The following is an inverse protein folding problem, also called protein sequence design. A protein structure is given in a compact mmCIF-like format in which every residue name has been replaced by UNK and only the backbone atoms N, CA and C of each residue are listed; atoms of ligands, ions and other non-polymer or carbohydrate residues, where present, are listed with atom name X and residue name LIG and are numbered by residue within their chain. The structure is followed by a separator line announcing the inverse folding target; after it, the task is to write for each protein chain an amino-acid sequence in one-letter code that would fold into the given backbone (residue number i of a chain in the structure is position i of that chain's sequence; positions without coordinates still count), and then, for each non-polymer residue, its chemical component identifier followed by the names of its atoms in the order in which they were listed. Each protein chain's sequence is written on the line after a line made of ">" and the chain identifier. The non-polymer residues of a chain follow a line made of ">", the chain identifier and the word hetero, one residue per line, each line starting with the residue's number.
data_IF_837470494998
#
_entry.id   IF_837470494998
#
_cell.length_a   1.000
_cell.length_b   1.000
_cell.length_c   1.000
_cell.angle_alpha   90.00
_cell.angle_beta   90.00
_cell.angle_gamma   90.00
#
_symmetry.space_group_name_H-M   'P 1'
#
loop_
_entity.id
_entity.type
_entity.pdbx_description
1 polymer ?
#
# COMPACT_ATOMS: atom_id res chain seq x y z
N UNK A 1 2.20 34.98 15.16
CA UNK A 1 2.95 33.58 14.20
C UNK A 1 1.32 33.49 13.42
N UNK A 2 2.13 33.97 12.32
CA UNK A 2 1.06 33.95 11.39
C UNK A 2 1.09 32.63 10.44
N UNK A 3 -0.22 31.84 10.41
CA UNK A 3 -0.98 30.90 10.25
C UNK A 3 -0.58 30.71 8.38
N UNK A 4 0.26 30.09 8.01
CA UNK A 4 -0.06 30.80 6.47
C UNK A 4 -0.79 29.36 6.23
N UNK A 5 -2.00 30.13 5.18
CA UNK A 5 -2.76 29.64 4.63
C UNK A 5 -2.60 28.80 3.86
N UNK A 6 -2.65 27.35 4.32
CA UNK A 6 -2.44 25.79 3.71
C UNK A 6 -3.17 26.18 1.90
N UNK A 7 -2.52 26.25 1.09
CA UNK A 7 -3.24 25.93 -0.38
C UNK A 7 -3.93 24.43 -0.81
N UNK A 8 -4.71 24.43 -0.95
CA UNK A 8 -5.73 22.82 -1.56
C UNK A 8 -5.66 22.90 -2.56
N UNK A 9 -4.79 21.82 -3.63
CA UNK A 9 -4.98 20.98 -4.73
C UNK A 9 -5.77 19.89 -4.86
N UNK A 10 -6.35 19.94 -5.76
CA UNK A 10 -7.52 19.03 -6.08
C UNK A 10 -7.00 18.34 -7.49
N UNK A 11 -6.91 17.15 -7.71
CA UNK A 11 -6.29 16.14 -8.17
C UNK A 11 -7.77 15.14 -8.62
N UNK A 12 -7.79 14.62 -10.08
CA UNK A 12 -8.76 13.71 -10.36
C UNK A 12 -8.23 12.15 -9.77
N UNK A 13 -8.99 11.81 -9.42
CA UNK A 13 -8.81 10.46 -8.23
C UNK A 13 -8.12 9.24 -9.44
N UNK A 14 -8.93 9.07 -10.72
CA UNK A 14 -8.03 8.27 -11.75
C UNK A 14 -6.58 8.34 -12.06
N UNK A 15 -6.49 10.24 -12.37
CA UNK A 15 -5.17 10.43 -13.17
C UNK A 15 -4.20 9.89 -11.19
N UNK A 16 -4.68 10.53 -10.07
CA UNK A 16 -3.75 10.49 -8.77
C UNK A 16 -3.56 8.67 -8.15
N UNK A 17 -4.38 8.17 -8.72
CA UNK A 17 -3.89 6.31 -8.95
C UNK A 17 -3.55 6.07 -10.04
N UNK A 18 -2.71 6.74 -11.07
CA UNK A 18 -1.96 6.47 -12.44
C UNK A 18 -0.81 6.99 -11.54
N UNK A 19 -0.45 7.70 -10.84
CA UNK A 19 0.62 8.84 -11.03
C UNK A 19 1.13 7.79 -9.29
N UNK A 20 0.80 7.40 -8.26
CA UNK A 20 0.77 6.73 -7.77
C UNK A 20 1.70 5.26 -8.34
N UNK A 21 0.71 4.87 -8.38
CA UNK A 21 0.71 3.10 -9.30
C UNK A 21 2.30 3.04 -10.04
N UNK A 22 2.54 4.40 -11.19
CA UNK A 22 3.33 4.64 -11.53
C UNK A 22 4.90 4.85 -10.61
N UNK A 23 4.95 5.88 -10.15
CA UNK A 23 5.98 5.35 -8.62
C UNK A 23 6.34 4.25 -7.78
N UNK A 24 4.88 3.78 -7.46
CA UNK A 24 5.55 2.45 -7.33
C UNK A 24 6.09 1.28 -7.72
N UNK A 25 5.70 1.36 -8.90
CA UNK A 25 6.23 0.19 -10.24
C UNK A 25 8.13 0.71 -9.78
N UNK A 26 8.35 2.64 -10.26
CA UNK A 26 9.61 2.48 -10.62
C UNK A 26 10.66 2.16 -8.95
N UNK A 27 10.04 2.44 -7.88
CA UNK A 27 10.46 1.88 -6.61
C UNK A 27 10.29 0.60 -6.66
N UNK A 28 10.03 -0.75 -7.36
CA UNK A 28 10.16 -1.60 -7.52
C UNK A 28 9.45 -2.65 -7.24
N UNK A 29 8.19 -2.57 -7.26
CA UNK A 29 6.52 -3.06 -6.57
C UNK A 29 6.53 -3.89 -8.32
N UNK A 30 5.33 -5.13 -7.84
CA UNK A 30 4.88 -5.09 -9.26
C UNK A 30 3.84 -4.56 -9.57
N UNK A 31 3.89 -4.76 -10.53
CA UNK A 31 2.59 -3.54 -11.36
C UNK A 31 1.16 -4.02 -10.62
N UNK A 32 0.74 -5.09 -9.98
CA UNK A 32 -0.59 -5.57 -9.54
C UNK A 32 -0.41 -5.11 -8.31
N UNK A 33 0.80 -5.00 -7.33
CA UNK A 33 0.79 -4.51 -5.68
C UNK A 33 0.75 -2.87 -6.05
N UNK A 34 1.43 -2.62 -6.86
CA UNK A 34 1.29 -1.00 -7.18
C UNK A 34 -0.29 -0.52 -7.34
N UNK A 35 -0.77 -1.22 -8.46
CA UNK A 35 -1.75 -0.67 -8.35
C UNK A 35 -3.06 -0.36 -7.25
N UNK A 36 -2.83 -1.63 -6.48
CA UNK A 36 -3.71 -2.64 -5.59
C UNK A 36 -3.33 -1.20 -4.21
N UNK A 37 -1.88 -1.30 -4.18
CA UNK A 37 -1.89 0.30 -3.21
C UNK A 37 -1.91 1.87 -3.25
N UNK A 38 -1.90 1.97 -5.13
CA UNK A 38 -2.34 3.24 -4.87
C UNK A 38 -3.89 3.28 -4.88
N UNK A 39 -4.44 1.91 -4.84
CA UNK A 39 -6.18 2.22 -4.90
C UNK A 39 -6.15 2.53 -3.65
N UNK A 40 -5.45 1.82 -2.84
CA UNK A 40 -5.84 2.12 -1.30
C UNK A 40 -5.65 3.20 -0.54
N UNK A 41 -4.02 3.79 -1.16
CA UNK A 41 -3.96 5.29 -0.78
C UNK A 41 -4.92 6.18 -1.55
N UNK A 42 -5.09 6.61 -2.60
CA UNK A 42 -6.47 7.15 -2.99
C UNK A 42 -7.53 6.79 -2.77
N UNK A 43 -8.04 5.77 -2.39
CA UNK A 43 -9.38 5.97 -1.65
C UNK A 43 -9.45 6.16 -0.30
N UNK A 44 -8.30 6.08 0.72
CA UNK A 44 -8.18 7.06 1.51
C UNK A 44 -8.47 8.54 1.49
N UNK A 45 -8.08 8.91 0.72
CA UNK A 45 -8.14 10.87 0.73
C UNK A 45 -9.45 10.94 -0.18
N UNK A 46 -10.46 9.96 -1.01
CA UNK A 46 -11.40 10.68 -1.25
C UNK A 46 -12.88 10.49 -0.16
N UNK A 47 -12.49 9.07 0.97
CA UNK A 47 -12.88 8.88 2.30
C UNK A 47 -12.33 10.28 3.25
N UNK A 48 -11.46 11.30 3.20
CA UNK A 48 -11.52 12.40 3.60
C UNK A 48 -10.36 12.00 4.96
N UNK A 49 -9.64 10.50 4.89
CA UNK A 49 -8.50 9.93 5.69
C UNK A 49 -7.22 10.56 5.12
N UNK A 50 -7.13 11.55 4.95
CA UNK A 50 -5.70 12.02 4.18
C UNK A 50 -4.78 11.80 4.63
N UNK A 51 -4.49 11.39 6.11
CA UNK A 51 -3.54 10.73 6.86
C UNK A 51 -2.86 9.53 6.72
N UNK A 52 -3.75 8.66 6.10
CA UNK A 52 -3.66 7.03 5.61
C UNK A 52 -3.43 7.18 3.99
N UNK A 53 -3.74 8.52 3.24
CA UNK A 53 -3.57 8.72 1.50
C UNK A 53 -2.43 8.74 1.43
N UNK A 54 -2.28 9.22 0.41
CA UNK A 54 -0.91 9.82 -0.74
C UNK A 54 -0.04 10.40 0.00
N UNK A 55 -0.76 11.54 1.09
CA UNK A 55 0.60 11.90 2.06
C UNK A 55 1.75 10.69 2.91
N UNK A 56 0.88 9.85 2.25
CA UNK A 56 2.10 8.70 2.69
C UNK A 56 3.15 8.11 1.71
N UNK A 57 3.04 8.16 0.89
CA UNK A 57 3.73 7.83 -0.70
C UNK A 57 5.02 8.46 -0.59
N UNK A 58 5.59 9.74 -0.05
CA UNK A 58 6.71 10.06 0.10
C UNK A 58 7.46 8.87 1.03
N UNK A 59 6.94 8.35 2.35
CA UNK A 59 7.90 7.70 3.51
C UNK A 59 7.62 6.37 2.85
N UNK A 60 7.22 5.87 2.09
CA UNK A 60 6.92 4.32 1.58
C UNK A 60 8.09 3.98 0.27
N UNK A 61 8.74 5.32 -0.18
CA UNK A 61 8.86 5.09 -1.58
C UNK A 61 10.67 4.91 -0.64
N UNK A 62 10.77 6.12 0.18
CA UNK A 62 12.31 6.18 0.81
C UNK A 62 12.20 4.95 1.63
N UNK A 63 11.21 4.39 2.23
CA UNK A 63 11.69 2.55 2.97
C UNK A 63 12.01 1.64 1.77
N UNK A 64 11.13 1.24 0.85
CA UNK A 64 11.97 0.75 -0.24
C UNK A 64 13.27 1.50 -0.70
N UNK A 65 14.16 2.33 -0.96
CA UNK A 65 15.12 3.13 -2.05
C UNK A 65 16.31 2.54 -0.50
N UNK A 66 16.05 2.81 0.68
CA UNK A 66 16.75 2.55 2.05
C UNK A 66 16.89 0.88 2.35
N UNK A 67 16.07 0.05 1.78
CA UNK A 67 15.33 -1.54 1.68
C UNK A 67 15.28 -1.88 3.01
N UNK A 68 14.10 -0.67 3.54
CA UNK A 68 13.36 -1.21 4.79
C UNK A 68 12.50 -1.51 4.54
N UNK A 69 11.76 -2.03 3.34
CA UNK A 69 10.44 -2.61 3.05
C UNK A 69 11.06 -3.23 2.22
N UNK A 70 10.70 -4.46 1.66
CA UNK A 70 10.95 -5.25 0.58
C UNK A 70 9.81 -5.21 -0.56
N UNK A 71 10.38 -4.29 -1.83
CA UNK A 71 9.63 -4.60 -2.62
C UNK A 71 8.65 -5.70 -3.46
N UNK A 72 9.17 -6.57 -3.50
CA UNK A 72 8.95 -8.07 -4.16
C UNK A 72 9.35 -8.88 -3.08
N UNK A 73 8.03 -8.99 -1.78
CA UNK A 73 8.39 -10.07 -0.77
C UNK A 73 7.36 -11.36 -1.17
N UNK A 74 8.54 -12.49 -1.16
CA UNK A 74 7.78 -13.86 -0.97
C UNK A 74 7.34 -14.68 -0.04
N UNK A 75 6.08 -13.93 -0.07
CA UNK A 75 4.87 -14.15 0.86
C UNK A 75 4.96 -15.45 0.87
N UNK A 76 4.83 -16.14 2.75
CA UNK A 76 4.87 -17.55 2.59
C UNK A 76 3.49 -17.73 4.12
N UNK A 77 3.03 -18.66 3.70
CA UNK A 77 1.56 -19.29 4.18
C UNK A 77 1.61 -20.60 4.71
N UNK A 78 1.26 -20.48 5.77
CA UNK A 78 1.47 -22.03 6.85
C UNK A 78 0.16 -22.38 7.54
N UNK A 79 -0.43 -23.54 7.32
CA UNK A 79 -1.59 -24.14 7.70
C UNK A 79 -1.29 -24.46 9.23
N UNK A 80 -1.95 -23.81 10.19
CA UNK A 80 -2.21 -24.67 11.31
C UNK A 80 -2.77 -25.10 12.15
N UNK A 81 -4.01 -24.74 11.35
CA UNK A 81 -5.19 -25.59 11.63
C UNK A 81 -6.39 -25.78 10.18
N UNK A 82 -7.31 -26.07 10.32
CA UNK A 82 -8.15 -25.70 8.88
C UNK A 82 -8.53 -23.87 8.99
N UNK A 83 -8.92 -23.88 10.03
CA UNK A 83 -9.53 -22.46 9.89
C UNK A 83 -8.52 -20.91 10.38
N UNK A 84 -6.66 -21.37 10.41
CA UNK A 84 -6.37 -20.53 10.95
C UNK A 84 -5.09 -21.00 10.12
N UNK A 85 -4.12 -19.73 9.41
CA UNK A 85 -2.67 -19.74 8.85
C UNK A 85 -1.87 -18.97 9.25
N UNK A 86 -1.00 -18.61 9.32
CA UNK A 86 0.14 -18.17 9.92
C UNK A 86 0.99 -17.43 8.52
N UNK A 87 0.71 -16.20 8.35
CA UNK A 87 1.29 -15.52 6.86
C UNK A 87 3.10 -15.00 7.70
N UNK A 88 3.96 -15.26 6.82
CA UNK A 88 5.32 -14.54 6.76
C UNK A 88 5.56 -13.57 5.63
N UNK A 89 5.14 -12.33 5.84
CA UNK A 89 4.96 -10.98 5.11
C UNK A 89 6.95 -10.93 4.42
N UNK A 90 7.54 -11.46 4.73
CA UNK A 90 8.58 -11.33 4.20
C UNK A 90 9.61 -9.34 4.05
N UNK A 91 9.08 -9.13 5.11
CA UNK A 91 9.22 -7.78 5.29
C UNK A 91 8.54 -6.51 4.31
N UNK A 92 7.83 -7.30 3.47
CA UNK A 92 6.68 -6.44 2.35
C UNK A 92 5.67 -5.24 2.83
N UNK A 93 5.43 -4.55 2.19
CA UNK A 93 4.31 -3.63 2.11
C UNK A 93 3.07 -4.47 3.02
N UNK A 94 2.34 -3.73 4.17
CA UNK A 94 1.29 -4.13 4.90
C UNK A 94 0.28 -3.91 3.66
N UNK A 95 -0.08 -3.17 2.40
CA UNK A 95 -1.10 -3.32 1.49
C UNK A 95 -0.69 -4.87 0.83
N UNK A 96 0.28 -5.04 0.98
CA UNK A 96 0.10 -6.28 0.03
C UNK A 96 0.35 -7.61 0.55
N UNK A 97 0.93 -7.58 1.79
CA UNK A 97 0.89 -9.14 2.85
C UNK A 97 -0.91 -8.72 3.34
N UNK A 98 -1.32 -7.96 3.70
CA UNK A 98 -2.66 -8.06 4.42
C UNK A 98 -3.74 -7.96 2.82
N UNK A 99 -3.51 -7.46 1.84
CA UNK A 99 -4.64 -8.44 0.69
C UNK A 99 -4.40 -10.05 0.60
N UNK A 100 -3.39 -10.56 0.45
CA UNK A 100 -3.16 -11.69 0.83
C UNK A 100 -3.65 -12.35 1.77
N UNK A 101 -3.15 -11.98 3.02
CA UNK A 101 -3.87 -12.57 3.97
C UNK A 101 -5.24 -12.50 4.25
N UNK A 102 -5.82 -11.39 3.85
CA UNK A 102 -7.72 -11.31 3.45
C UNK A 102 -8.39 -12.65 2.50
N UNK A 103 -7.52 -12.41 1.20
CA UNK A 103 -8.14 -13.62 0.45
C UNK A 103 -7.89 -15.27 0.91
N UNK A 104 -6.89 -15.18 2.00
CA UNK A 104 -6.49 -16.18 2.51
C UNK A 104 -7.36 -16.70 3.73
N UNK A 105 -8.08 -15.68 4.32
CA UNK A 105 -8.67 -15.79 5.07
C UNK A 105 -10.24 -15.98 4.74
N UNK A 106 -10.57 -15.48 3.18
CA UNK A 106 -11.97 -15.73 2.86
C UNK A 106 -12.00 -16.89 2.08
N UNK A 107 -11.01 -17.72 1.77
CA UNK A 107 -10.83 -19.22 1.48
C UNK A 107 -10.85 -20.05 2.62
N UNK A 108 -11.09 -19.94 3.85
CA UNK A 108 -11.23 -20.58 5.08
C UNK A 108 -12.31 -20.53 5.93
N UNK A 109 -13.70 -19.49 5.39
CA UNK A 109 -14.37 -19.51 6.04
C UNK A 109 -15.08 -19.66 5.59
#
# INVERSE_FOLDING_TARGET
>A
MTTAKQSRYYADPEKAKEFAAALLVKAGLESEDARSMAECLVLADVRGVDTHGLARLPQYLDRVSNGRVNARPSIKITDKTPVVAHLDGDNGFGFVVATRGMDEAIKRA
#
